data_IF_420783112213
#
_entry.id   IF_420783112213
#
_cell.length_a   1.000
_cell.length_b   1.000
_cell.length_c   1.000
_cell.angle_alpha   90.00
_cell.angle_beta   90.00
_cell.angle_gamma   90.00
#
_symmetry.space_group_name_H-M   'P 1'
#
loop_
_entity.id
_entity.type
_entity.pdbx_description
1 polymer ?
#
# COMPACT_ATOMS: atom_id res chain seq x y z
N UNK A 1 -17.89 -33.28 33.55
CA UNK A 1 -17.56 -33.01 32.43
C UNK A 1 -17.77 -30.98 31.82
N UNK A 2 -17.04 -30.87 31.96
CA UNK A 2 -16.84 -29.50 30.90
C UNK A 2 -16.79 -29.34 29.52
N UNK A 3 -17.83 -28.98 28.71
CA UNK A 3 -17.51 -28.50 27.23
C UNK A 3 -16.41 -28.21 27.00
N UNK A 4 -15.24 -28.37 25.82
CA UNK A 4 -14.49 -27.46 25.60
C UNK A 4 -15.00 -26.27 24.39
N UNK A 5 -15.08 -25.10 24.93
CA UNK A 5 -15.18 -23.85 23.53
C UNK A 5 -14.35 -23.77 22.80
N UNK A 6 -14.21 -23.83 21.74
CA UNK A 6 -13.38 -23.89 20.24
C UNK A 6 -13.45 -22.48 20.46
N UNK A 7 -12.67 -21.69 20.70
CA UNK A 7 -12.23 -20.35 20.12
C UNK A 7 -11.20 -20.75 19.08
N UNK A 8 -11.29 -20.98 17.89
CA UNK A 8 -10.40 -20.87 16.93
C UNK A 8 -10.10 -19.90 16.24
N UNK A 9 -8.68 -19.22 17.95
CA UNK A 9 -8.10 -17.83 16.23
C UNK A 9 -6.99 -18.80 15.86
N UNK A 10 -6.78 -18.86 14.37
CA UNK A 10 -5.10 -18.88 13.95
C UNK A 10 -5.39 -20.02 12.75
N UNK A 11 -5.59 -19.18 11.90
CA UNK A 11 -5.09 -19.61 10.50
C UNK A 11 -3.93 -20.42 10.16
N UNK A 12 -4.22 -21.03 9.77
CA UNK A 12 -3.09 -22.30 9.14
C UNK A 12 -2.77 -22.06 8.08
N UNK A 13 -1.26 -21.85 7.87
CA UNK A 13 -0.51 -21.28 6.10
C UNK A 13 -1.13 -22.56 5.00
N UNK A 14 -2.55 -23.09 5.10
CA UNK A 14 -2.53 -24.05 4.41
C UNK A 14 -4.13 -23.27 3.41
N UNK A 15 -4.58 -22.51 4.15
CA UNK A 15 -6.00 -21.96 3.67
C UNK A 15 -5.74 -20.97 2.20
N UNK A 16 -6.29 -21.12 1.10
CA UNK A 16 -6.20 -20.42 0.38
C UNK A 16 -6.74 -19.10 0.12
N UNK A 17 -5.98 -17.78 -0.16
CA UNK A 17 -6.70 -16.61 -0.29
C UNK A 17 -8.07 -16.72 -0.70
N UNK A 18 -8.80 -16.12 -0.22
CA UNK A 18 -10.42 -15.14 -0.56
C UNK A 18 -9.93 -15.21 -2.10
N UNK A 19 -10.97 -15.24 -2.71
CA UNK A 19 -10.98 -14.44 -4.40
C UNK A 19 -11.49 -13.01 -4.04
N UNK A 20 -10.51 -12.68 -4.95
CA UNK A 20 -10.37 -10.67 -5.14
C UNK A 20 -11.68 -10.19 -4.93
N UNK A 21 -13.10 -10.54 -5.35
CA UNK A 21 -14.64 -9.82 -5.07
C UNK A 21 -14.66 -9.93 -3.81
N UNK A 22 -14.73 -11.17 -3.52
CA UNK A 22 -14.72 -11.09 -1.70
C UNK A 22 -13.86 -10.64 -0.75
N UNK A 23 -12.65 -10.42 -1.24
CA UNK A 23 -11.63 -9.45 -0.63
C UNK A 23 -12.03 -7.88 -0.57
N UNK A 24 -12.21 -7.63 -1.86
CA UNK A 24 -12.87 -5.93 -2.01
C UNK A 24 -14.51 -5.76 -1.21
N UNK A 25 -15.49 -7.12 -1.02
CA UNK A 25 -16.43 -6.72 -0.65
C UNK A 25 -16.12 -6.92 1.11
N UNK A 26 -15.05 -7.16 1.33
CA UNK A 26 -14.64 -7.25 3.30
C UNK A 26 -13.89 -5.87 3.14
N UNK A 27 -13.15 -5.13 2.32
CA UNK A 27 -12.32 -3.91 2.52
C UNK A 27 -13.43 -3.13 2.35
N UNK A 28 -14.54 -2.83 1.67
CA UNK A 28 -15.18 -1.63 1.50
C UNK A 28 -15.64 -0.77 2.56
N UNK A 29 -16.45 -1.32 3.85
CA UNK A 29 -16.67 -0.42 5.13
C UNK A 29 -15.51 0.14 5.61
N UNK A 30 -14.19 -0.62 5.14
CA UNK A 30 -12.74 0.43 5.84
C UNK A 30 -12.54 1.12 4.80
N UNK A 31 -12.45 1.36 3.59
CA UNK A 31 -12.24 2.29 2.58
C UNK A 31 -13.32 3.45 2.83
N UNK A 32 -14.47 2.77 2.78
CA UNK A 32 -15.76 4.09 2.82
C UNK A 32 -15.55 5.10 4.18
N UNK A 33 -15.05 4.30 5.48
CA UNK A 33 -14.89 5.03 6.37
C UNK A 33 -13.64 5.83 6.36
N UNK A 34 -12.48 5.31 5.51
CA UNK A 34 -11.33 6.03 5.31
C UNK A 34 -11.50 7.48 3.82
N UNK A 35 -13.08 7.22 3.35
CA UNK A 35 -13.05 8.52 2.38
C UNK A 35 -12.48 8.46 1.49
N UNK A 36 -12.36 6.67 1.04
CA UNK A 36 -11.93 6.29 0.06
C UNK A 36 -12.41 5.13 -1.27
N UNK A 37 -13.77 5.00 -0.90
CA UNK A 37 -14.49 4.26 -2.01
C UNK A 37 -14.95 4.20 -3.17
N UNK A 38 -13.98 5.56 -3.51
CA UNK A 38 -13.79 5.69 -5.03
C UNK A 38 -12.55 5.64 -5.55
N UNK A 39 -11.92 5.11 -4.86
CA UNK A 39 -10.03 4.76 -5.38
C UNK A 39 -10.21 3.32 -6.27
N UNK A 40 -9.41 3.57 -7.00
CA UNK A 40 -8.90 2.24 -7.66
C UNK A 40 -8.39 1.12 -7.08
N UNK A 41 -8.64 0.25 -6.79
CA UNK A 41 -8.28 -1.05 -6.40
C UNK A 41 -7.44 -2.26 -7.24
N UNK A 42 -6.56 -2.98 -6.82
CA UNK A 42 -5.68 -3.66 -7.30
C UNK A 42 -5.53 -4.55 -6.12
N UNK A 43 -6.30 -6.11 -5.95
CA UNK A 43 -6.19 -7.13 -5.53
C UNK A 43 -5.12 -8.28 -5.40
N UNK A 44 -4.09 -7.95 -6.53
CA UNK A 44 -3.22 -8.99 -7.05
C UNK A 44 -2.32 -9.50 -5.88
N UNK A 45 -2.15 -8.34 -5.31
CA UNK A 45 -0.95 -9.19 -3.71
C UNK A 45 -1.64 -10.21 -2.86
N UNK A 46 -0.38 -11.36 -2.73
CA UNK A 46 -0.62 -12.14 -1.32
C UNK A 46 0.54 -12.17 -0.65
N UNK A 47 -0.08 -12.26 0.62
CA UNK A 47 0.78 -12.82 1.74
C UNK A 47 0.38 -14.09 2.24
N UNK A 48 1.02 -15.23 1.98
CA UNK A 48 0.45 -16.72 2.16
C UNK A 48 -1.05 -16.96 1.56
N UNK A 49 -2.06 -16.92 2.97
CA UNK A 49 -3.51 -16.68 3.07
C UNK A 49 -3.64 -15.76 3.33
N UNK A 50 -3.44 -14.60 3.09
CA UNK A 50 -3.87 -13.26 3.49
C UNK A 50 -4.02 -12.62 1.75
N UNK A 51 -4.85 -12.20 1.44
CA UNK A 51 -5.27 -11.21 -0.31
C UNK A 51 -5.10 -9.57 0.87
N UNK A 52 -4.12 -9.27 -0.06
CA UNK A 52 -3.87 -7.42 0.39
C UNK A 52 -5.09 -6.73 -0.96
N UNK A 53 -5.77 -5.68 -0.47
CA UNK A 53 -6.55 -4.95 -1.08
C UNK A 53 -6.08 -3.98 -1.57
N UNK A 54 -5.44 -3.04 -2.70
CA UNK A 54 -4.24 -1.74 -2.26
C UNK A 54 -5.40 -0.79 -2.93
N UNK A 55 -5.78 0.21 -2.10
CA UNK A 55 -6.71 1.11 -2.91
C UNK A 55 -5.38 2.61 -3.17
N UNK A 56 -5.77 3.18 -4.23
CA UNK A 56 -4.65 3.99 -4.69
C UNK A 56 -6.02 5.09 -5.15
N UNK A 57 -5.69 6.76 -3.98
CA UNK A 57 -6.74 7.12 -4.20
C UNK A 57 -6.04 8.50 -5.55
N UNK A 58 -6.81 9.55 -5.59
CA UNK A 58 -6.76 10.59 -6.83
C UNK A 58 -7.08 11.45 -5.63
N UNK A 59 -6.04 12.32 -6.14
CA UNK A 59 -6.21 13.72 -4.83
C UNK A 59 -6.05 14.75 -6.13
N UNK A 60 -6.67 15.57 -5.97
CA UNK A 60 -7.12 17.15 -6.70
C UNK A 60 -7.11 16.47 -8.32
N UNK A 61 -7.51 15.66 -8.72
CA UNK A 61 -7.74 14.66 -9.83
C UNK A 61 -6.55 13.87 -10.56
N UNK A 62 -5.18 13.92 -9.67
CA UNK A 62 -3.37 13.54 -10.15
C UNK A 62 -3.59 12.35 -9.41
N UNK A 63 -3.12 11.38 -9.77
CA UNK A 63 -2.97 9.78 -9.77
C UNK A 63 -1.71 10.40 -8.06
N UNK A 64 -2.04 9.77 -7.15
CA UNK A 64 -0.54 9.52 -6.08
C UNK A 64 0.22 8.32 -6.07
N UNK A 65 1.44 8.37 -6.49
CA UNK A 65 2.28 7.47 -5.99
C UNK A 65 2.58 7.55 -4.37
N UNK A 66 3.16 6.04 -3.94
CA UNK A 66 3.21 5.85 -2.65
C UNK A 66 2.57 6.34 -1.51
N UNK A 67 1.26 6.86 -1.64
CA UNK A 67 -0.24 7.16 -1.38
C UNK A 67 -1.17 5.92 -0.76
N UNK A 68 -0.82 5.02 -1.41
CA UNK A 68 -1.54 3.63 -1.22
C UNK A 68 -2.14 3.05 -0.02
N UNK A 69 -3.50 2.67 0.17
CA UNK A 69 -4.14 2.17 1.32
C UNK A 69 -4.34 0.41 1.61
N UNK A 70 -3.49 -0.07 1.67
CA UNK A 70 -3.39 -1.43 1.85
C UNK A 70 -4.31 -2.03 3.21
N UNK A 71 -5.56 -2.73 2.67
CA UNK A 71 -6.36 -3.90 3.81
C UNK A 71 -6.28 -5.31 3.44
N UNK A 72 -5.58 -5.76 4.66
CA UNK A 72 -5.00 -6.95 4.22
C UNK A 72 -6.13 -7.84 5.20
N UNK A 73 -6.83 -8.95 4.07
CA UNK A 73 -8.14 -9.66 4.06
C UNK A 73 -7.66 -11.30 4.38
N UNK A 74 -7.77 -12.20 5.35
CA UNK A 74 -7.86 -13.27 5.87
C UNK A 74 -8.31 -14.65 4.84
N UNK A 75 -7.92 -15.72 4.82
CA UNK A 75 -8.84 -16.76 4.10
C UNK A 75 -10.09 -16.82 4.58
N UNK A 76 -10.97 -16.46 5.52
CA UNK A 76 -12.34 -16.80 6.20
C UNK A 76 -12.92 -15.16 5.30
N UNK A 77 -12.28 -14.42 4.76
CA UNK A 77 -12.45 -13.10 4.14
C UNK A 77 -13.13 -11.90 5.48
N UNK A 78 -12.20 -11.79 6.17
CA UNK A 78 -11.71 -11.20 7.54
C UNK A 78 -11.01 -10.19 7.41
N UNK A 79 -11.19 -8.78 7.71
CA UNK A 79 -9.91 -7.94 7.88
C UNK A 79 -9.11 -8.72 8.95
N UNK A 80 -8.33 -8.71 8.79
CA UNK A 80 -6.86 -8.99 9.60
C UNK A 80 -5.43 -7.97 9.70
N UNK A 81 -5.64 -6.72 8.86
CA UNK A 81 -5.05 -5.99 9.22
C UNK A 81 -4.82 -5.07 8.28
N UNK A 82 -4.11 -3.78 8.42
CA UNK A 82 -4.27 -2.85 7.13
C UNK A 82 -3.03 -1.61 7.86
N UNK A 83 -2.94 -0.74 6.95
CA UNK A 83 -1.93 0.47 6.82
C UNK A 83 -2.19 1.84 5.81
N UNK A 84 -2.04 2.53 5.92
CA UNK A 84 -2.37 4.00 5.24
C UNK A 84 -2.51 5.44 5.51
N UNK A 85 -3.10 6.19 4.70
CA UNK A 85 -3.92 7.07 4.68
C UNK A 85 -5.24 7.10 5.09
N UNK A 86 -5.43 7.65 6.26
CA UNK A 86 -6.96 7.66 6.82
C UNK A 86 -7.58 9.02 6.67
N UNK A 87 -7.23 10.25 6.42
CA UNK A 87 -7.27 11.92 6.77
C UNK A 87 -7.29 12.48 5.42
N UNK A 88 -8.44 13.05 4.61
CA UNK A 88 -8.16 14.06 3.55
C UNK A 88 -7.32 14.74 3.52
N UNK A 89 -6.42 15.32 3.13
CA UNK A 89 -5.09 15.96 2.53
C UNK A 89 -5.86 17.38 2.96
N UNK A 90 -4.90 18.25 3.99
CA UNK A 90 -5.52 19.58 3.97
C UNK A 90 -4.40 20.27 2.64
N UNK A 91 -4.92 21.43 2.15
CA UNK A 91 -3.89 22.16 1.10
C UNK A 91 -3.02 22.62 1.92
N UNK A 92 -1.49 22.74 1.77
CA UNK A 92 -0.44 23.15 2.21
C UNK A 92 0.16 24.59 1.54
N UNK A 93 1.16 25.10 1.57
CA UNK A 93 1.68 26.06 0.90
C UNK A 93 2.00 26.03 -0.60
N UNK A 94 1.60 26.86 -1.82
CA UNK A 94 1.96 26.52 -3.30
C UNK A 94 3.37 26.13 -3.45
N UNK A 95 3.68 25.18 -4.12
CA UNK A 95 5.25 25.46 -4.50
C UNK A 95 5.03 25.07 -6.09
N UNK A 96 6.06 25.94 -6.90
CA UNK A 96 6.47 26.38 -8.38
C UNK A 96 6.72 24.89 -8.83
N UNK A 97 5.88 24.67 -9.68
CA UNK A 97 6.19 23.41 -10.53
C UNK A 97 6.94 23.65 -11.51
N UNK A 98 8.17 22.50 -12.88
CA UNK A 98 8.44 23.07 -13.37
C UNK A 98 7.68 21.85 -14.78
N UNK A 99 7.60 22.46 -15.98
CA UNK A 99 7.47 21.18 -17.12
C UNK A 99 8.19 20.18 -16.99
N UNK A 100 7.32 19.17 -18.04
CA UNK A 100 8.07 17.74 -18.29
C UNK A 100 9.33 17.67 -18.97
N UNK A 101 9.54 18.65 -20.03
CA UNK A 101 10.47 18.86 -20.39
C UNK A 101 11.72 19.28 -19.71
N UNK A 102 11.62 20.18 -18.75
CA UNK A 102 12.82 20.55 -17.59
C UNK A 102 13.23 19.84 -16.55
N UNK A 103 11.94 19.27 -16.00
CA UNK A 103 11.80 17.94 -15.38
C UNK A 103 13.12 16.88 -15.91
N UNK A 104 12.81 16.16 -17.40
CA UNK A 104 13.61 14.94 -17.71
C UNK A 104 14.96 15.77 -18.16
N UNK A 105 15.31 17.28 -18.68
CA UNK A 105 16.34 17.40 -19.05
C UNK A 105 17.78 17.97 -17.95
N UNK A 106 17.04 18.12 -15.96
CA UNK A 106 17.20 17.86 -15.40
C UNK A 106 17.67 16.52 -14.42
N UNK A 107 16.75 14.94 -14.93
CA UNK A 107 17.05 14.41 -15.21
C UNK A 107 18.09 13.49 -15.42
N UNK A 108 18.30 13.92 -16.81
CA UNK A 108 19.26 13.37 -17.30
C UNK A 108 20.74 13.99 -17.16
N UNK A 109 20.62 15.06 -16.85
CA UNK A 109 22.09 16.12 -16.19
C UNK A 109 22.48 15.18 -15.11
N UNK A 110 21.43 15.42 -13.79
CA UNK A 110 22.08 14.36 -12.92
C UNK A 110 22.68 12.77 -13.35
N UNK A 111 22.14 12.49 -14.09
CA UNK A 111 22.73 10.56 -14.50
C UNK A 111 23.66 10.57 -15.23
N UNK A 112 24.26 12.03 -15.87
CA UNK A 112 25.31 12.08 -16.09
C UNK A 112 26.76 11.33 -15.26
N UNK A 113 27.47 10.26 -15.87
CA UNK A 113 28.77 9.75 -15.45
C UNK A 113 29.67 10.51 -14.99
N UNK A 114 29.84 11.26 -13.66
CA UNK A 114 30.59 11.76 -12.75
C UNK A 114 31.41 10.39 -11.96
N UNK A 115 32.24 10.64 -11.76
CA UNK A 115 32.97 9.79 -10.32
C UNK A 115 32.02 9.73 -9.26
N UNK A 116 31.17 8.53 -9.44
CA UNK A 116 30.18 8.29 -8.76
C UNK A 116 30.80 8.59 -7.44
N UNK A 117 29.65 8.98 -6.37
CA UNK A 117 30.01 8.93 -4.91
C UNK A 117 30.50 8.16 -4.75
N UNK A 118 31.73 8.35 -3.97
CA UNK A 118 32.66 6.64 -3.23
C UNK A 118 31.75 6.16 -2.45
N UNK A 119 31.72 4.94 -2.51
CA UNK A 119 30.98 4.24 -1.48
C UNK A 119 31.57 4.32 -1.25
N UNK A 120 31.15 4.82 0.21
CA UNK A 120 31.91 5.13 1.68
C UNK A 120 32.48 3.34 2.15
N UNK A 121 33.52 3.40 1.87
CA UNK A 121 34.69 2.28 3.00
C UNK A 121 33.60 1.22 3.25
N UNK A 122 33.65 -0.11 3.11
CA UNK A 122 32.54 -0.51 3.93
C UNK A 122 33.63 -1.03 5.50
N UNK A 123 32.56 -0.69 6.66
CA UNK A 123 33.26 -0.59 7.66
C UNK A 123 34.25 -1.99 8.05
N UNK A 124 35.13 -1.39 8.54
CA UNK A 124 36.21 -2.32 8.61
C UNK A 124 35.85 -3.22 10.47
N UNK A 125 35.46 -4.38 10.69
CA UNK A 125 35.14 -4.95 11.79
C UNK A 125 36.37 -4.63 13.14
N UNK A 126 36.46 -4.11 14.02
CA UNK A 126 36.95 -4.16 15.32
C UNK A 126 36.86 -5.25 15.67
#
# INVERSE_FOLDING_TARGET
>A
CAKPRTGAGAGSDTDDPVDAKTAEAAAAPVLKAAGQEGAALDTRQLMGSVRVVNADPVVGGLPTTGWTTGIQVGAGGEVVGGGGHLTPLEKSHDYPVIGARAALDLLNAESRPGPGPAVGGCATPV
#
